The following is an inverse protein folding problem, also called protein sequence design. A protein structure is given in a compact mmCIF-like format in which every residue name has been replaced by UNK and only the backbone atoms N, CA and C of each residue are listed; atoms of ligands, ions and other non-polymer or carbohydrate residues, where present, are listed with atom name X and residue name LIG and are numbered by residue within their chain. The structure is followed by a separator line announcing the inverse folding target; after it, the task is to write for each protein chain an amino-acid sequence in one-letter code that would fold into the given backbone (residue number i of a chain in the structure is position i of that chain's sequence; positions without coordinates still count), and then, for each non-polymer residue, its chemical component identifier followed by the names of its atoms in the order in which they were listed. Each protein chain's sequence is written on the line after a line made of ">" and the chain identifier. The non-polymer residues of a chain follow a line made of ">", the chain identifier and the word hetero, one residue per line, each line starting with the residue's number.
data_IF_669062561133
#
_entry.id   IF_669062561133
#
_cell.length_a   1.000
_cell.length_b   1.000
_cell.length_c   1.000
_cell.angle_alpha   90.00
_cell.angle_beta   90.00
_cell.angle_gamma   90.00
#
_symmetry.space_group_name_H-M   'P 1'
#
loop_
_entity.id
_entity.type
_entity.pdbx_description
1 polymer ?
#
# COMPACT_ATOMS: atom_id res chain seq x y z
N UNK A 1 -24.65 -5.20 9.23
CA UNK A 1 -24.45 -5.04 7.54
C UNK A 1 -23.57 -5.25 7.02
N UNK A 2 -22.84 -6.36 6.61
CA UNK A 2 -21.57 -7.07 5.65
C UNK A 2 -22.22 -6.42 4.46
N UNK A 3 -21.89 -5.65 3.52
CA UNK A 3 -22.32 -5.37 2.14
C UNK A 3 -21.22 -6.20 1.78
N UNK A 4 -21.98 -7.42 0.71
CA UNK A 4 -21.15 -7.92 -0.30
C UNK A 4 -20.89 -6.98 -1.45
N UNK A 5 -19.94 -6.15 -1.83
CA UNK A 5 -19.25 -5.18 -2.87
C UNK A 5 -19.07 -6.60 -3.73
N UNK A 6 -19.41 -6.36 -4.81
CA UNK A 6 -18.52 -7.42 -6.20
C UNK A 6 -17.45 -7.13 -6.64
N UNK A 7 -16.31 -6.56 -5.91
CA UNK A 7 -14.91 -5.89 -6.21
C UNK A 7 -14.32 -6.23 -5.55
N UNK A 8 -13.34 -6.86 -6.11
CA UNK A 8 -12.40 -7.31 -5.24
C UNK A 8 -11.51 -6.20 -4.89
N UNK A 9 -11.15 -6.23 -3.38
CA UNK A 9 -10.95 -4.88 -3.08
C UNK A 9 -9.03 -5.78 -2.12
N UNK A 10 -8.10 -4.64 -2.75
CA UNK A 10 -6.72 -5.53 -1.79
C UNK A 10 -6.92 -4.18 -0.65
N UNK A 11 -7.11 -4.96 0.63
CA UNK A 11 -6.51 -4.28 1.84
C UNK A 11 -5.50 -4.77 2.29
N UNK A 12 -4.90 -3.34 2.62
CA UNK A 12 -3.36 -2.90 3.33
C UNK A 12 -3.70 -2.09 4.78
N UNK A 13 -3.30 -3.42 5.58
CA UNK A 13 -3.67 -3.26 7.53
C UNK A 13 -2.64 -3.57 8.27
N UNK A 14 -2.42 -2.37 9.21
CA UNK A 14 -1.58 -2.69 10.53
C UNK A 14 -2.34 -4.30 11.45
N UNK A 15 -1.09 -4.96 11.46
CA UNK A 15 -1.70 -5.81 12.42
C UNK A 15 -0.81 -5.74 14.09
N UNK A 16 -1.31 -5.86 15.17
CA UNK A 16 -0.94 -5.80 16.12
C UNK A 16 -0.99 -7.32 16.75
N UNK A 17 -0.38 -7.82 18.09
CA UNK A 17 -0.50 -9.04 18.79
C UNK A 17 -1.09 -7.87 19.86
N UNK A 18 -2.47 -9.05 20.32
CA UNK A 18 -2.89 -8.34 22.00
C UNK A 18 -1.71 -9.11 22.84
N UNK A 19 -2.33 -8.67 23.95
CA UNK A 19 -1.32 -9.18 25.31
C UNK A 19 -1.63 -11.12 25.27
N UNK A 20 -1.87 -11.68 24.81
CA UNK A 20 -1.88 -13.41 24.54
C UNK A 20 -0.80 -13.46 23.66
N UNK A 21 -0.21 -12.65 22.53
CA UNK A 21 0.49 -12.85 21.34
C UNK A 21 -0.46 -13.25 20.30
N UNK A 22 -1.71 -13.23 20.08
CA UNK A 22 -2.62 -13.77 19.33
C UNK A 22 -2.44 -11.72 18.01
N UNK A 23 -2.33 -12.38 17.24
CA UNK A 23 -2.12 -11.53 15.97
C UNK A 23 -3.42 -11.07 15.60
N UNK A 24 -3.88 -9.60 15.53
CA UNK A 24 -5.11 -9.03 15.75
C UNK A 24 -5.01 -7.43 14.78
N UNK A 25 -6.45 -7.45 13.84
CA UNK A 25 -6.38 -6.56 13.08
C UNK A 25 -6.51 -5.15 13.61
N UNK A 26 -5.62 -5.00 13.06
CA UNK A 26 -5.59 -3.09 13.51
C UNK A 26 -5.79 -1.93 12.96
N UNK A 27 -6.05 -1.03 12.91
CA UNK A 27 -6.38 0.13 12.32
C UNK A 27 -5.16 1.18 12.10
N UNK A 28 -4.77 1.68 11.27
CA UNK A 28 -6.05 1.82 10.21
C UNK A 28 -5.63 1.01 9.16
N UNK A 29 -6.83 0.37 8.15
CA UNK A 29 -6.91 -0.41 6.96
C UNK A 29 -7.47 0.37 6.00
N UNK A 30 -6.59 0.48 4.82
CA UNK A 30 -7.03 1.08 3.57
C UNK A 30 -7.36 0.45 2.52
N UNK A 31 -8.86 0.19 1.99
CA UNK A 31 -9.25 -0.83 0.58
C UNK A 31 -8.66 -0.24 -0.51
N UNK A 32 -8.10 -0.67 -1.41
CA UNK A 32 -7.98 -0.24 -2.73
C UNK A 32 -7.94 -1.07 -3.88
N UNK A 33 -9.17 -0.96 -4.69
CA UNK A 33 -9.89 -1.36 -5.61
C UNK A 33 -8.70 -1.55 -6.69
N UNK A 34 -8.98 -2.25 -7.87
CA UNK A 34 -8.06 -3.38 -8.68
C UNK A 34 -7.24 -1.87 -9.37
N UNK A 35 -8.10 -0.91 -9.85
CA UNK A 35 -7.44 -0.21 -11.22
C UNK A 35 -6.74 1.27 -9.69
N UNK A 36 -6.97 1.29 -8.94
CA UNK A 36 -6.28 1.81 -7.58
C UNK A 36 -4.27 1.40 -6.90
N UNK A 37 -5.02 0.16 -6.74
CA UNK A 37 -3.55 -0.89 -6.94
C UNK A 37 -2.43 -1.03 -8.07
N UNK A 38 -2.86 -1.15 -9.36
CA UNK A 38 -2.29 -0.65 -10.49
C UNK A 38 -1.72 0.69 -10.19
N UNK A 39 -2.31 1.84 -10.13
CA UNK A 39 -1.84 3.18 -9.97
C UNK A 39 -0.69 3.16 -9.31
N UNK A 40 -0.70 2.31 -8.21
CA UNK A 40 0.45 2.02 -6.83
C UNK A 40 1.19 1.56 -7.46
N UNK A 41 1.26 0.81 -8.20
CA UNK A 41 2.35 -0.07 -8.63
C UNK A 41 3.10 0.67 -9.76
N UNK A 42 2.69 1.43 -10.62
CA UNK A 42 3.28 1.75 -11.73
C UNK A 42 3.74 3.49 -11.26
N UNK A 43 2.75 3.66 -9.80
CA UNK A 43 3.65 4.99 -8.99
C UNK A 43 5.26 4.74 -8.58
N UNK A 44 5.17 3.23 -8.50
CA UNK A 44 6.08 2.72 -6.97
C UNK A 44 7.16 2.94 -7.77
N UNK A 45 8.08 3.06 -8.77
CA UNK A 45 9.73 3.75 -8.85
C UNK A 45 9.72 5.22 -8.51
N UNK A 46 8.89 5.89 -8.92
CA UNK A 46 8.63 7.40 -8.98
C UNK A 46 9.02 7.58 -7.16
N UNK A 47 8.25 7.25 -6.68
CA UNK A 47 7.75 7.03 -5.08
C UNK A 47 9.23 6.68 -4.28
N UNK A 48 9.86 5.57 -4.54
CA UNK A 48 11.17 5.12 -4.13
C UNK A 48 12.11 6.05 -4.50
N UNK A 49 12.44 6.72 -5.92
CA UNK A 49 12.92 7.56 -6.19
C UNK A 49 12.67 9.13 -5.47
N UNK A 50 11.95 9.56 -5.09
CA UNK A 50 11.20 10.92 -4.07
C UNK A 50 11.72 10.67 -2.95
N UNK A 51 11.48 9.46 -2.41
CA UNK A 51 11.69 9.24 -0.89
C UNK A 51 13.27 8.82 -0.72
N UNK A 52 13.80 8.51 -1.24
CA UNK A 52 15.47 8.34 -1.60
C UNK A 52 16.22 9.93 -1.30
N UNK A 53 15.11 10.65 -2.61
CA UNK A 53 16.20 12.09 -3.25
C UNK A 53 15.41 13.12 -2.15
N UNK A 54 14.94 13.11 -0.90
CA UNK A 54 13.85 13.30 0.22
C UNK A 54 13.53 14.40 -0.16
N UNK A 55 13.16 14.14 -1.46
CA UNK A 55 11.73 15.24 -2.49
C UNK A 55 10.08 14.59 -2.05
N UNK A 56 9.82 15.84 -1.63
CA UNK A 56 8.18 15.39 -1.97
C UNK A 56 7.07 14.93 -2.95
N UNK A 57 6.70 13.79 -2.92
CA UNK A 57 5.90 13.07 -4.44
C UNK A 57 4.54 12.79 -3.75
N UNK A 58 3.47 12.79 -4.30
CA UNK A 58 2.70 12.42 -4.32
C UNK A 58 1.73 12.08 -5.73
N UNK A 59 0.90 10.81 -5.44
CA UNK A 59 -0.32 10.42 -6.23
C UNK A 59 -1.54 10.19 -6.02
N UNK A 60 -2.21 10.65 -7.13
CA UNK A 60 -3.71 10.08 -6.60
C UNK A 60 -4.33 8.59 -7.29
N UNK A 61 -4.41 8.04 -5.94
CA UNK A 61 -4.74 6.64 -6.68
C UNK A 61 -6.49 6.61 -6.76
N UNK A 62 -6.90 7.23 -6.50
CA UNK A 62 -8.91 7.48 -6.10
C UNK A 62 -9.25 8.85 -5.82
N UNK A 63 -10.29 9.05 -5.65
CA UNK A 63 -11.17 10.91 -5.00
C UNK A 63 -10.60 10.34 -3.87
N UNK A 64 -10.11 9.58 -2.49
CA UNK A 64 -10.09 9.61 -1.67
C UNK A 64 -8.80 9.19 -0.92
N UNK A 65 -8.53 8.63 -2.04
CA UNK A 65 -6.51 7.72 -1.71
C UNK A 65 -5.65 8.27 -2.65
N UNK A 66 -4.51 8.35 -1.51
CA UNK A 66 -2.78 8.92 -2.54
C UNK A 66 -2.14 8.38 -1.75
N UNK A 67 -0.98 8.02 -2.24
CA UNK A 67 0.21 7.55 -1.84
C UNK A 67 1.42 9.03 -1.87
N UNK A 68 1.83 9.06 -0.66
CA UNK A 68 2.87 10.29 -0.94
C UNK A 68 4.58 10.02 -0.41
N UNK A 69 5.53 10.45 -0.73
CA UNK A 69 6.65 10.02 -0.56
C UNK A 69 7.41 11.42 0.07
N UNK A 70 7.45 11.64 1.08
CA UNK A 70 8.01 12.97 2.16
C UNK A 70 8.88 12.44 3.02
N UNK A 71 9.88 13.38 3.48
CA UNK A 71 10.72 13.11 4.42
C UNK A 71 11.28 11.89 4.38
N UNK A 72 12.04 11.26 3.20
CA UNK A 72 12.28 9.85 2.74
C UNK A 72 11.41 8.77 3.49
N UNK A 73 10.11 9.63 4.06
CA UNK A 73 9.34 8.08 4.26
C UNK A 73 7.83 7.93 2.99
N UNK A 74 7.51 6.35 2.33
CA UNK A 74 6.04 6.72 2.21
C UNK A 74 4.92 6.31 3.04
N UNK A 75 3.52 6.72 2.65
CA UNK A 75 2.77 6.82 3.25
C UNK A 75 1.75 6.47 2.06
N UNK A 76 0.48 5.55 2.77
CA UNK A 76 -0.45 5.58 2.11
C UNK A 76 -1.65 6.42 2.88
N UNK A 77 -2.77 6.88 2.07
CA UNK A 77 -3.38 8.06 2.51
C UNK A 77 -5.13 7.77 2.23
N UNK A 78 -6.34 7.59 2.85
CA UNK A 78 -7.67 7.44 3.13
C UNK A 78 -7.99 9.33 3.33
N UNK A 79 -8.92 9.37 2.77
CA UNK A 79 -9.56 10.87 2.94
C UNK A 79 -8.38 11.94 2.81
N UNK A 80 -7.28 11.84 1.87
CA UNK A 80 -6.78 12.98 1.77
C UNK A 80 -7.23 14.37 1.42
N UNK A 81 -8.49 14.44 1.13
CA UNK A 81 -9.09 16.02 1.17
C UNK A 81 -9.44 16.33 2.42
N UNK A 82 -9.41 15.52 3.43
CA UNK A 82 -9.44 16.43 4.93
C UNK A 82 -8.14 16.27 5.68
N UNK A 83 -8.12 18.38 5.45
CA UNK A 83 -7.29 18.78 6.14
C UNK A 83 -6.64 18.58 7.43
N UNK A 84 -7.73 18.38 8.16
CA UNK A 84 -7.39 18.19 9.56
C UNK A 84 -6.38 16.85 9.97
N UNK A 85 -5.26 17.61 10.66
CA UNK A 85 -4.54 16.56 11.26
C UNK A 85 -4.95 15.12 11.87
N UNK A 86 -5.84 15.43 12.69
CA UNK A 86 -6.65 14.23 13.70
C UNK A 86 -7.23 13.36 12.86
N UNK A 87 -7.76 13.70 11.90
CA UNK A 87 -8.19 12.54 10.69
C UNK A 87 -6.98 12.10 9.80
N UNK A 88 -6.12 13.12 9.48
CA UNK A 88 -5.04 12.22 8.59
C UNK A 88 -4.75 11.09 9.42
N UNK A 89 -3.82 11.34 10.72
CA UNK A 89 -3.54 9.84 10.80
C UNK A 89 -4.44 8.63 11.69
N UNK A 90 -5.14 8.83 11.72
CA UNK A 90 -6.37 8.21 11.42
C UNK A 90 -6.59 7.19 10.16
N UNK A 91 -6.21 7.50 9.34
CA UNK A 91 -6.27 7.31 8.00
C UNK A 91 -5.08 7.10 7.16
N UNK A 92 -3.83 6.95 7.77
CA UNK A 92 -2.50 7.24 7.07
C UNK A 92 -2.18 5.60 7.24
N UNK A 93 -1.22 4.93 6.39
CA UNK A 93 -0.28 4.22 6.89
C UNK A 93 0.88 4.21 6.28
N UNK A 94 1.64 4.60 7.46
CA UNK A 94 3.30 4.61 6.99
C UNK A 94 3.93 3.59 6.75
N UNK A 95 5.07 3.38 5.96
CA UNK A 95 5.94 1.97 5.85
C UNK A 95 6.69 2.25 5.93
N UNK A 96 7.76 1.31 6.51
CA UNK A 96 8.92 1.24 6.19
C UNK A 96 9.37 0.80 4.50
N UNK A 97 10.96 0.67 4.54
CA UNK A 97 11.39 0.46 3.33
C UNK A 97 11.18 -0.85 3.32
N UNK A 98 11.45 -1.46 4.39
CA UNK A 98 11.53 -2.96 4.04
C UNK A 98 9.71 -3.00 3.73
N UNK A 99 9.14 -2.40 4.64
CA UNK A 99 7.53 -2.95 4.32
C UNK A 99 7.01 -2.70 3.10
N UNK A 100 7.48 -1.74 2.43
CA UNK A 100 7.04 -1.30 1.33
C UNK A 100 7.85 -2.18 0.61
N UNK A 101 9.16 -2.23 0.67
CA UNK A 101 9.60 -3.69 -1.02
C UNK A 101 8.04 -5.00 -0.32
N UNK A 102 7.78 -5.09 0.79
CA UNK A 102 7.37 -6.55 0.46
C UNK A 102 6.30 -6.40 0.08
N UNK A 103 5.18 -5.23 -0.01
CA UNK A 103 3.83 -5.27 -0.35
C UNK A 103 4.13 -5.17 -2.09
N UNK A 104 5.66 -4.27 -2.90
CA UNK A 104 5.57 -4.29 -3.63
C UNK A 104 6.39 -5.66 -4.35
N UNK A 105 7.43 -6.71 -4.13
CA UNK A 105 7.66 -7.20 -4.43
C UNK A 105 7.39 -9.01 -4.52
N UNK A 106 6.25 -9.28 -3.60
CA UNK A 106 6.02 -10.41 -3.52
C UNK A 106 5.09 -11.30 -4.60
N UNK A 107 4.55 -9.81 -5.11
CA UNK A 107 4.10 -10.55 -6.41
C UNK A 107 4.44 -10.28 -7.59
N UNK A 108 5.87 -9.41 -7.63
CA UNK A 108 7.08 -9.84 -8.71
C UNK A 108 7.44 -11.70 -8.77
N UNK A 109 7.91 -11.86 -7.92
CA UNK A 109 8.58 -13.02 -7.90
C UNK A 109 7.91 -14.32 -7.97
N UNK A 110 6.43 -14.23 -7.68
CA UNK A 110 5.90 -15.11 -8.06
C UNK A 110 5.39 -15.76 -9.88
N UNK A 111 5.32 -14.44 -10.20
CA UNK A 111 5.43 -14.38 -12.09
C UNK A 111 6.71 -14.96 -12.41
N UNK A 112 7.79 -14.44 -12.40
CA UNK A 112 8.97 -14.75 -12.92
C UNK A 112 9.67 -15.79 -12.29
N UNK A 113 9.14 -16.33 -11.21
CA UNK A 113 9.26 -18.39 -11.05
C UNK A 113 8.57 -18.98 -11.68
N UNK A 114 7.16 -18.41 -11.94
CA UNK A 114 6.17 -19.23 -13.11
C UNK A 114 6.53 -18.80 -14.36
N UNK A 115 7.53 -17.92 -14.69
CA UNK A 115 7.82 -17.68 -16.56
C UNK A 115 8.83 -18.53 -16.14
N UNK A 116 9.87 -18.44 -14.96
CA UNK A 116 11.43 -19.42 -15.31
C UNK A 116 10.93 -20.75 -15.22
N UNK A 117 10.30 -21.49 -14.64
CA UNK A 117 9.93 -22.65 -14.78
C UNK A 117 9.19 -23.50 -15.81
N UNK A 118 8.46 -22.24 -16.53
CA UNK A 118 7.91 -22.98 -17.64
C UNK A 118 8.86 -23.12 -19.02
N UNK A 119 9.72 -21.77 -18.92
CA UNK A 119 10.99 -21.99 -19.53
C UNK A 119 11.97 -23.01 -19.27
N UNK A 120 12.02 -23.39 -18.73
CA UNK A 120 12.89 -24.36 -17.81
C UNK A 120 12.44 -26.37 -17.84
N UNK A 121 11.10 -26.47 -18.66
CA UNK A 121 10.19 -27.33 -19.13
C UNK A 121 10.15 -27.37 -20.54
N UNK A 122 10.22 -26.36 -21.41
CA UNK A 122 10.75 -26.57 -22.92
C UNK A 122 12.08 -26.84 -23.54
#
# INVERSE_FOLDING_TARGET
>A
PTFETEHNLIEIRRLYTNEAGVWKDGFPAIYLAEPEWKKLEAARPDLEAAARLHVNKRVLLGNFKAVEASRGRIRLLRNWLNQDPKFNWRYTIEFTPELWRRICFESADEEETALAEDRARV
#
